data_IF_708208730637
#
_entry.id   IF_708208730637
#
_cell.length_a   1.000
_cell.length_b   1.000
_cell.length_c   1.000
_cell.angle_alpha   90.00
_cell.angle_beta   90.00
_cell.angle_gamma   90.00
#
_symmetry.space_group_name_H-M   'P 1'
#
loop_
_entity.id
_entity.type
_entity.pdbx_description
1 polymer ?
#
# COMPACT_ATOMS: atom_id res chain seq x y z
N UNK A 1 18.12 -11.95 -21.55
CA UNK A 1 17.23 -11.03 -21.28
C UNK A 1 16.09 -11.71 -20.08
N UNK A 2 16.23 -10.86 -19.50
CA UNK A 2 15.47 -10.75 -17.34
C UNK A 2 14.28 -10.56 -18.25
N UNK A 3 12.98 -11.48 -18.04
CA UNK A 3 11.67 -11.65 -17.75
C UNK A 3 11.12 -10.60 -17.55
N UNK A 4 10.19 -9.62 -17.73
CA UNK A 4 9.53 -8.94 -17.16
C UNK A 4 9.02 -9.24 -15.70
N UNK A 5 9.45 -8.38 -14.33
CA UNK A 5 8.63 -8.58 -13.02
C UNK A 5 7.27 -8.85 -13.40
N UNK A 6 6.47 -9.78 -13.08
CA UNK A 6 5.23 -9.91 -12.82
C UNK A 6 4.46 -8.68 -12.17
N UNK A 7 3.49 -7.82 -12.61
CA UNK A 7 3.28 -6.56 -12.44
C UNK A 7 2.29 -7.05 -10.48
N UNK A 8 2.62 -6.47 -9.58
CA UNK A 8 2.09 -6.45 -8.42
C UNK A 8 0.74 -5.88 -8.11
N UNK A 9 0.10 -6.56 -8.05
CA UNK A 9 -1.37 -6.78 -7.39
C UNK A 9 -1.36 -5.33 -6.17
N UNK A 10 -2.06 -4.17 -6.67
CA UNK A 10 -2.47 -3.40 -5.29
C UNK A 10 -3.73 -3.14 -5.13
N UNK A 11 -4.06 -3.54 -3.80
CA UNK A 11 -5.03 -3.11 -3.61
C UNK A 11 -5.59 -1.34 -2.54
N UNK A 12 -6.74 -1.28 -2.74
CA UNK A 12 -7.07 0.21 -1.89
C UNK A 12 -8.11 -0.02 -0.87
N UNK A 13 -7.69 0.28 0.12
CA UNK A 13 -8.84 0.25 1.43
C UNK A 13 -9.44 1.51 1.96
N UNK A 14 -10.07 1.93 1.99
CA UNK A 14 -10.56 3.26 2.72
C UNK A 14 -10.82 2.48 4.17
N UNK A 15 -9.88 2.46 5.32
CA UNK A 15 -9.53 1.68 6.34
C UNK A 15 -10.81 2.57 7.79
N UNK A 16 -11.86 1.66 8.22
CA UNK A 16 -12.85 2.40 8.97
C UNK A 16 -12.69 2.15 10.39
N UNK A 17 -11.16 1.68 10.59
CA UNK A 17 -10.59 1.45 11.81
C UNK A 17 -8.78 2.03 12.30
N UNK A 18 -8.71 2.56 11.17
CA UNK A 18 -7.41 3.20 11.34
C UNK A 18 -7.37 4.48 12.20
N UNK A 19 -8.83 4.90 12.58
CA UNK A 19 -8.58 6.00 13.71
C UNK A 19 -9.03 5.83 15.03
N UNK A 20 -8.59 4.29 14.76
CA UNK A 20 -9.12 3.37 16.83
C UNK A 20 -7.60 2.66 16.95
N UNK A 21 -6.78 3.13 15.85
CA UNK A 21 -5.22 2.25 16.03
C UNK A 21 -4.99 1.23 15.57
N UNK A 22 -6.15 0.40 14.91
CA UNK A 22 -6.08 -1.12 13.85
C UNK A 22 -6.15 -0.70 12.46
N UNK A 23 -5.62 -1.99 12.00
CA UNK A 23 -6.17 -1.44 10.42
C UNK A 23 -6.72 -2.86 9.76
N UNK A 24 -7.45 -2.37 8.57
CA UNK A 24 -8.28 -3.03 7.55
C UNK A 24 -7.57 -3.56 6.90
N UNK A 25 -6.21 -3.49 6.40
CA UNK A 25 -5.65 -4.30 5.29
C UNK A 25 -4.64 -5.28 5.77
N UNK A 26 -3.90 -5.43 6.84
CA UNK A 26 -3.39 -6.21 7.77
C UNK A 26 -4.14 -7.64 7.89
N UNK A 27 -4.79 -7.65 8.33
CA UNK A 27 -5.99 -9.02 8.26
C UNK A 27 -6.25 -9.59 6.83
N UNK A 28 -6.29 -8.93 5.87
CA UNK A 28 -6.10 -9.39 4.43
C UNK A 28 -5.04 -9.58 3.99
N UNK A 29 -3.74 -8.79 4.43
CA UNK A 29 -2.23 -9.48 4.03
C UNK A 29 -1.61 -10.24 4.80
N UNK A 30 -2.16 -10.95 6.09
CA UNK A 30 -2.27 -12.05 6.77
C UNK A 30 -2.79 -13.21 5.91
N UNK A 31 -4.12 -13.13 5.74
CA UNK A 31 -4.48 -14.23 4.71
C UNK A 31 -4.17 -14.79 3.12
N UNK A 32 -3.11 -13.98 2.85
CA UNK A 32 -2.51 -13.73 1.15
C UNK A 32 -0.82 -14.12 1.90
N UNK A 33 -0.75 -14.86 3.18
CA UNK A 33 0.98 -15.12 3.00
C UNK A 33 1.74 -16.23 2.89
N UNK A 34 0.35 -16.77 2.40
CA UNK A 34 0.96 -18.24 1.68
C UNK A 34 0.94 -18.19 0.04
N UNK A 35 0.77 -16.96 -0.12
CA UNK A 35 1.70 -16.47 -1.69
C UNK A 35 2.54 -15.82 -1.86
N UNK A 36 3.42 -15.33 -0.56
CA UNK A 36 4.76 -14.80 -0.39
C UNK A 36 4.53 -13.63 0.50
N UNK A 37 5.54 -13.17 0.47
CA UNK A 37 5.99 -11.52 0.97
C UNK A 37 4.42 -10.43 1.06
N UNK A 38 4.18 -9.96 1.89
CA UNK A 38 3.34 -8.90 1.66
C UNK A 38 4.10 -7.62 2.12
N UNK A 39 3.26 -6.15 1.37
CA UNK A 39 3.67 -5.10 1.69
C UNK A 39 2.33 -4.67 1.99
N UNK A 40 2.46 -4.18 3.21
CA UNK A 40 1.38 -2.97 3.48
C UNK A 40 1.82 -1.59 4.20
N UNK A 41 0.84 -0.43 3.14
CA UNK A 41 1.40 0.97 3.59
C UNK A 41 0.09 1.27 4.45
N UNK A 42 -0.18 1.94 5.46
CA UNK A 42 -1.44 2.67 6.31
C UNK A 42 -1.33 4.04 6.00
N UNK A 43 -2.32 5.38 5.69
CA UNK A 43 -2.06 6.20 6.16
C UNK A 43 -2.15 6.50 7.52
N UNK A 44 -1.44 7.31 8.14
CA UNK A 44 -1.26 7.72 10.03
C UNK A 44 -2.18 7.69 10.51
N UNK A 45 -2.53 6.78 11.52
CA UNK A 45 -3.45 6.97 12.50
C UNK A 45 -2.70 7.25 13.97
N UNK A 46 -3.34 7.23 14.93
CA UNK A 46 -3.15 6.88 16.19
C UNK A 46 -2.28 5.73 16.60
N UNK A 47 -1.18 6.12 17.04
CA UNK A 47 -0.67 4.70 17.65
C UNK A 47 0.51 4.20 17.15
N UNK A 48 0.84 2.92 16.79
CA UNK A 48 2.09 2.26 16.24
C UNK A 48 1.41 0.90 15.91
N UNK A 49 1.11 0.71 14.57
CA UNK A 49 0.73 -0.78 14.06
C UNK A 49 1.92 -2.22 13.63
N UNK A 50 1.53 -2.87 14.58
CA UNK A 50 2.22 -3.87 14.31
C UNK A 50 2.09 -5.21 13.11
N UNK A 51 3.27 -5.61 12.66
CA UNK A 51 2.74 -6.49 11.51
C UNK A 51 3.54 -8.15 11.74
N UNK A 52 3.39 -9.09 11.83
CA UNK A 52 3.51 -9.95 11.82
C UNK A 52 4.72 -10.51 10.45
N UNK A 53 5.99 -11.22 10.89
CA UNK A 53 6.48 -11.78 10.08
C UNK A 53 5.90 -11.81 8.55
N UNK A 54 6.73 -11.80 7.74
CA UNK A 54 6.42 -12.39 5.90
C UNK A 54 5.66 -10.88 5.59
N UNK A 55 5.19 -10.16 6.30
CA UNK A 55 4.61 -8.72 5.97
C UNK A 55 5.46 -7.55 6.44
N UNK A 56 5.66 -6.60 5.16
CA UNK A 56 6.40 -5.30 5.63
C UNK A 56 5.50 -4.17 5.51
N UNK A 57 5.24 -3.70 7.16
CA UNK A 57 4.28 -2.84 7.27
C UNK A 57 5.10 -1.23 7.54
N UNK A 58 4.66 -0.47 5.97
CA UNK A 58 5.19 1.07 6.55
C UNK A 58 4.20 2.22 6.89
N UNK A 59 3.55 2.80 8.44
CA UNK A 59 3.00 3.78 8.32
C UNK A 59 3.14 4.81 7.75
N UNK A 60 2.32 5.58 7.37
CA UNK A 60 2.98 7.35 6.66
C UNK A 60 2.30 7.60 7.77
N UNK A 61 2.68 9.21 8.05
CA UNK A 61 1.88 10.10 9.09
C UNK A 61 0.70 10.69 7.89
N UNK A 62 -0.20 10.86 9.16
CA UNK A 62 -1.81 11.51 8.54
C UNK A 62 -1.85 12.29 7.68
N UNK A 63 -2.46 12.57 6.33
CA UNK A 63 -2.27 13.42 5.40
C UNK A 63 -1.17 13.59 4.81
N UNK A 64 -0.60 12.75 4.92
CA UNK A 64 1.03 12.36 3.61
C UNK A 64 0.27 12.10 2.45
N UNK A 65 -0.98 11.11 2.74
CA UNK A 65 -1.47 10.48 1.64
C UNK A 65 -2.05 11.96 0.72
N UNK A 66 -2.57 12.85 1.13
CA UNK A 66 -3.33 13.93 -0.03
C UNK A 66 -2.56 15.36 0.04
N UNK A 67 -2.44 15.87 0.41
CA UNK A 67 -1.97 17.29 0.87
C UNK A 67 -0.77 17.78 0.59
N UNK A 68 0.29 16.86 0.76
CA UNK A 68 1.60 17.37 0.59
C UNK A 68 3.20 16.22 0.12
N UNK A 69 2.11 15.13 0.77
CA UNK A 69 3.02 14.01 0.72
C UNK A 69 2.83 13.25 -0.78
N UNK A 70 2.71 13.72 -1.81
CA UNK A 70 2.59 13.29 -3.24
C UNK A 70 3.78 12.27 -3.18
N UNK A 71 4.96 12.63 -2.66
CA UNK A 71 6.39 12.84 -2.69
C UNK A 71 6.22 10.89 -1.97
N UNK A 72 6.08 10.79 -0.31
CA UNK A 72 6.02 9.93 0.13
C UNK A 72 5.49 8.60 -0.39
N UNK A 73 4.27 8.63 -0.55
CA UNK A 73 3.67 7.34 -1.01
C UNK A 73 4.64 7.11 -2.48
N UNK A 74 4.45 7.79 -3.58
CA UNK A 74 5.02 7.43 -4.96
C UNK A 74 6.53 6.30 -4.32
N UNK A 75 7.18 7.19 -3.63
CA UNK A 75 9.06 6.88 -3.67
C UNK A 75 8.34 5.81 -2.55
N UNK A 76 7.76 5.42 -1.54
CA UNK A 76 7.51 4.41 -0.92
C UNK A 76 7.40 2.88 -1.32
N UNK A 77 6.33 3.35 -2.06
CA UNK A 77 5.80 1.86 -3.55
C UNK A 77 7.03 2.10 -4.18
N UNK A 78 7.33 3.05 -4.86
CA UNK A 78 8.58 2.67 -5.45
C UNK A 78 9.69 1.84 -4.90
N UNK A 79 10.05 2.04 -3.99
CA UNK A 79 10.46 1.26 -2.60
C UNK A 79 10.76 -0.28 -2.35
N UNK A 80 9.43 -0.06 -1.94
CA UNK A 80 8.42 -1.69 -1.46
C UNK A 80 8.72 -2.68 -2.89
N UNK A 81 8.68 -1.59 -4.33
CA UNK A 81 8.28 -2.94 -5.37
C UNK A 81 9.92 -3.50 -6.02
N UNK A 82 10.96 -1.91 -5.48
CA UNK A 82 12.13 -2.60 -5.45
C UNK A 82 13.33 -3.46 -4.33
N UNK A 83 12.94 -3.37 -3.18
CA UNK A 83 13.49 -3.94 -2.57
C UNK A 83 12.99 -5.44 -1.29
N UNK A 84 11.17 -5.00 -1.79
CA UNK A 84 10.87 -5.71 -0.74
C UNK A 84 10.51 -6.92 -2.05
N UNK A 85 9.71 -6.55 -3.14
CA UNK A 85 9.24 -7.15 -4.05
C UNK A 85 7.54 -7.95 -3.68
N UNK A 86 6.67 -7.44 -2.81
CA UNK A 86 5.71 -8.17 -2.60
C UNK A 86 4.95 -8.80 -3.47
N UNK A 87 4.87 -9.66 -3.38
CA UNK A 87 3.39 -10.42 -3.67
C UNK A 87 2.11 -9.38 -4.15
N UNK A 88 1.71 -8.99 -2.85
CA UNK A 88 0.55 -7.83 -3.02
C UNK A 88 0.84 -6.85 -2.23
N UNK A 89 0.72 -5.68 -2.44
CA UNK A 89 0.59 -4.64 -1.91
C UNK A 89 -0.90 -3.94 -1.64
N UNK A 90 -0.78 -3.74 -0.87
CA UNK A 90 -2.24 -3.03 0.36
C UNK A 90 -2.09 -1.46 0.89
N UNK A 91 -2.76 -0.63 0.66
CA UNK A 91 -2.60 0.69 0.46
C UNK A 91 -4.16 1.23 1.27
N UNK A 92 -4.18 1.18 2.60
CA UNK A 92 -5.14 1.82 3.62
C UNK A 92 -5.04 3.07 3.72
N UNK A 93 -5.87 3.89 3.10
CA UNK A 93 -6.54 5.20 3.57
C UNK A 93 -7.63 5.73 4.43
N UNK A 94 -7.36 6.79 5.41
CA UNK A 94 -8.14 7.01 5.81
C UNK A 94 -9.84 7.37 5.92
N UNK A 95 -9.78 8.31 4.61
CA UNK A 95 -11.01 8.32 3.88
C UNK A 95 -10.97 7.83 2.44
N UNK A 96 -12.04 8.03 2.21
CA UNK A 96 -12.41 7.51 0.42
C UNK A 96 -12.76 9.09 -0.23
N UNK A 97 -12.53 10.66 0.52
CA UNK A 97 -12.36 11.54 -0.67
C UNK A 97 -10.43 11.57 -1.00
N UNK A 98 -9.73 10.70 -0.68
CA UNK A 98 -8.51 11.02 -1.22
C UNK A 98 -8.39 9.39 -1.88
N UNK A 99 -9.51 9.11 -2.52
CA UNK A 99 -9.18 7.18 -3.64
C UNK A 99 -8.97 7.79 -4.36
N UNK A 100 -9.38 9.16 -5.44
CA UNK A 100 -9.46 9.64 -6.73
C UNK A 100 -7.62 9.72 -6.74
N UNK A 101 -7.30 10.55 -6.08
CA UNK A 101 -6.08 11.31 -5.92
C UNK A 101 -4.68 9.94 -6.21
N UNK A 102 -5.15 8.97 -4.90
CA UNK A 102 -4.00 8.16 -4.82
C UNK A 102 -4.17 7.13 -6.33
N UNK A 103 -5.43 6.76 -6.51
CA UNK A 103 -5.36 5.87 -7.80
C UNK A 103 -5.28 6.47 -9.31
N UNK A 104 -5.01 7.99 -8.93
CA UNK A 104 -4.53 8.78 -10.41
C UNK A 104 -2.67 8.77 -10.11
N UNK A 105 -2.39 9.04 -8.85
CA UNK A 105 -1.03 8.25 -8.64
C UNK A 105 -0.48 7.14 -9.09
N UNK A 106 -0.83 6.48 -9.01
CA UNK A 106 -0.56 4.65 -8.53
C UNK A 106 -0.84 4.32 -10.63
N UNK A 107 -1.62 5.23 -11.04
CA UNK A 107 -1.87 4.85 -12.53
C UNK A 107 -0.74 6.17 -13.50
N UNK A 108 -0.02 6.51 -12.52
CA UNK A 108 1.05 7.29 -13.21
C UNK A 108 2.23 6.94 -14.08
N UNK A 109 2.72 7.15 -15.18
CA UNK A 109 3.51 6.49 -16.07
C UNK A 109 4.95 5.56 -15.06
N UNK A 110 5.28 6.08 -14.09
CA UNK A 110 6.02 5.51 -13.25
C UNK A 110 6.03 4.18 -12.78
N UNK A 111 4.50 3.60 -12.81
CA UNK A 111 4.34 2.67 -12.10
C UNK A 111 3.60 1.24 -13.49
N UNK A 112 3.76 2.06 -14.98
CA UNK A 112 3.26 1.39 -15.91
C UNK A 112 3.93 0.30 -15.89
N UNK A 113 3.55 -1.23 -15.69
CA UNK A 113 4.18 -2.29 -15.95
C UNK A 113 4.83 -2.93 -14.66
N UNK A 114 4.73 -2.48 -13.47
CA UNK A 114 5.15 -2.79 -12.73
C UNK A 114 3.84 -2.93 -11.53
N UNK A 115 2.68 -2.34 -11.50
CA UNK A 115 1.72 -2.72 -10.43
C UNK A 115 0.68 -2.65 -11.28
N UNK A 116 -0.63 -3.60 -10.84
CA UNK A 116 -1.92 -3.68 -11.17
C UNK A 116 -3.11 -2.83 -10.06
N UNK A 117 -3.98 -2.47 -10.45
CA UNK A 117 -4.80 -1.83 -9.31
C UNK A 117 -6.15 -2.85 -9.73
N UNK A 118 -6.11 -3.21 -8.31
CA UNK A 118 -7.35 -4.15 -8.23
C UNK A 118 -8.25 -3.97 -7.54
N UNK A 119 -9.13 -3.25 -7.89
CA UNK A 119 -10.87 -2.33 -7.20
C UNK A 119 -11.32 -3.72 -6.58
N UNK A 120 -11.29 -3.59 -4.98
CA UNK A 120 -12.58 -4.37 -4.53
C UNK A 120 -13.76 -3.21 -4.42
#
# INVERSE_FOLDING_TARGET
MSAPLPEVPVHLIVGTRLLSGASDALPQAIAHLSEGEQAVIVEGGPGTLVAPGGITLVQLAAGCVCCVGQLPLRVTVARLLRQVRPARLWIEISDGAHLAEVRRQLNGPGFRGAIVLKNQ
#
